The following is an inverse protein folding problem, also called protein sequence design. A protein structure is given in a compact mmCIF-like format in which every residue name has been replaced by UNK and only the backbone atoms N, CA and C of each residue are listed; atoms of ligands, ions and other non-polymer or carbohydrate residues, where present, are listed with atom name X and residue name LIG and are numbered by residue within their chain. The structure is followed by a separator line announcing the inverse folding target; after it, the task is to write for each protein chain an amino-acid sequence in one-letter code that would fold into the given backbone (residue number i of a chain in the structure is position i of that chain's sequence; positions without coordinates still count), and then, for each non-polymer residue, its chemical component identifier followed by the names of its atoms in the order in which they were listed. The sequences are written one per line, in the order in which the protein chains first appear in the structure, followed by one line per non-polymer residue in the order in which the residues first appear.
data_IF_799422634069
#
_entry.id   IF_799422634069
#
_cell.length_a   1.000
_cell.length_b   1.000
_cell.length_c   1.000
_cell.angle_alpha   90.00
_cell.angle_beta   90.00
_cell.angle_gamma   90.00
#
_symmetry.space_group_name_H-M   'P 1'
#
loop_
_entity.id
_entity.type
_entity.pdbx_description
1 polymer ?
#
# COMPACT_ATOMS: atom_id res chain seq x y z
N UNK A 1 -64.27 20.01 -16.10
CA UNK A 1 -63.57 18.99 -17.10
C UNK A 1 -62.71 20.11 -18.00
N UNK A 2 -61.93 19.14 -17.86
CA UNK A 2 -60.57 19.28 -19.19
C UNK A 2 -59.74 20.48 -19.02
N UNK A 3 -58.64 20.52 -19.53
CA UNK A 3 -57.46 19.93 -19.96
C UNK A 3 -56.50 20.56 -20.68
N UNK A 4 -55.04 20.47 -19.66
CA UNK A 4 -53.60 20.09 -20.11
C UNK A 4 -52.88 21.08 -21.53
N UNK A 5 -51.83 21.10 -20.86
CA UNK A 5 -50.65 21.11 -21.96
C UNK A 5 -50.50 22.49 -23.03
N UNK A 6 -49.05 23.15 -23.24
CA UNK A 6 -48.21 23.62 -23.80
C UNK A 6 -47.52 24.41 -23.92
N UNK A 7 -46.05 23.58 -23.03
CA UNK A 7 -44.67 24.27 -23.48
C UNK A 7 -43.79 23.93 -24.47
N UNK A 8 -42.90 24.38 -25.42
CA UNK A 8 -42.48 24.47 -26.25
C UNK A 8 -41.36 25.78 -26.11
N UNK A 9 -40.07 25.95 -26.12
CA UNK A 9 -39.29 25.78 -27.22
C UNK A 9 -37.86 25.72 -26.40
N UNK A 10 -36.97 24.63 -26.87
CA UNK A 10 -35.41 24.74 -27.01
C UNK A 10 -35.07 25.27 -28.28
N UNK A 11 -34.22 26.56 -28.32
CA UNK A 11 -33.04 26.78 -28.79
C UNK A 11 -31.81 27.40 -28.50
N UNK A 12 -30.72 26.73 -28.27
CA UNK A 12 -29.36 26.80 -28.26
C UNK A 12 -29.00 28.28 -28.96
N UNK A 13 -28.11 29.28 -29.03
CA UNK A 13 -27.06 30.16 -29.39
C UNK A 13 -27.43 31.44 -28.67
N UNK A 14 -26.32 32.04 -28.22
CA UNK A 14 -25.25 32.32 -29.09
C UNK A 14 -23.90 32.62 -27.62
N UNK A 15 -22.49 32.13 -27.81
CA UNK A 15 -22.00 32.83 -27.25
C UNK A 15 -21.47 34.05 -27.79
N UNK A 16 -21.34 34.92 -26.81
CA UNK A 16 -20.95 36.75 -27.11
C UNK A 16 -19.38 36.55 -26.86
N UNK A 17 -18.64 36.56 -27.31
CA UNK A 17 -17.32 37.22 -27.13
C UNK A 17 -17.34 38.47 -27.31
N UNK A 18 -17.05 39.39 -25.69
CA UNK A 18 -16.71 40.24 -25.33
C UNK A 18 -15.07 40.59 -24.82
N UNK A 19 -14.18 40.86 -25.36
CA UNK A 19 -12.73 40.92 -25.26
C UNK A 19 -12.71 41.92 -24.04
N UNK A 20 -11.48 42.04 -23.29
CA UNK A 20 -10.76 43.24 -22.33
C UNK A 20 -10.93 43.26 -20.93
N UNK A 21 -9.94 42.90 -20.54
CA UNK A 21 -9.49 43.54 -19.10
C UNK A 21 -9.30 42.87 -17.66
N UNK A 22 -8.44 42.95 -17.71
CA UNK A 22 -7.64 42.37 -16.38
C UNK A 22 -8.20 41.15 -15.47
N UNK A 23 -7.33 40.08 -15.52
CA UNK A 23 -7.64 39.12 -14.43
C UNK A 23 -5.93 38.77 -13.82
N UNK A 24 -5.13 39.69 -12.86
CA UNK A 24 -4.79 38.95 -11.95
C UNK A 24 -4.68 37.49 -11.90
N UNK A 25 -4.03 36.59 -12.29
CA UNK A 25 -3.63 35.66 -11.50
C UNK A 25 -4.42 34.36 -10.66
N UNK A 26 -5.73 34.04 -11.36
CA UNK A 26 -6.28 32.95 -10.89
C UNK A 26 -5.08 31.92 -11.37
N UNK A 27 -4.59 31.22 -10.64
CA UNK A 27 -4.39 29.91 -10.18
C UNK A 27 -5.11 29.06 -10.39
N UNK A 28 -5.64 28.15 -11.68
CA UNK A 28 -6.56 27.14 -11.80
C UNK A 28 -5.78 26.18 -10.99
N UNK A 29 -6.33 26.43 -9.49
CA UNK A 29 -6.22 24.84 -8.94
C UNK A 29 -6.91 23.90 -9.15
N UNK A 30 -6.16 23.03 -10.25
CA UNK A 30 -7.02 22.22 -11.27
C UNK A 30 -7.05 20.48 -9.99
N UNK A 31 -8.27 20.30 -10.36
CA UNK A 31 -8.77 19.34 -9.60
C UNK A 31 -7.40 18.35 -8.90
N UNK A 32 -7.29 18.27 -8.15
CA UNK A 32 -6.14 17.15 -7.74
C UNK A 32 -6.37 16.16 -8.05
N UNK A 33 -5.34 15.05 -8.07
CA UNK A 33 -5.62 13.92 -8.51
C UNK A 33 -5.72 12.94 -7.75
N UNK A 34 -6.30 12.04 -8.27
CA UNK A 34 -7.36 11.02 -7.03
C UNK A 34 -5.81 9.98 -6.86
N UNK A 35 -5.46 9.98 -5.82
CA UNK A 35 -4.66 9.20 -5.41
C UNK A 35 -4.93 7.78 -5.74
N UNK A 36 -3.78 6.95 -6.10
CA UNK A 36 -4.08 5.45 -7.12
C UNK A 36 -4.03 4.53 -6.14
N UNK A 37 -5.59 4.16 -6.63
CA UNK A 37 -6.37 3.43 -5.66
C UNK A 37 -5.99 1.86 -6.07
N UNK A 38 -5.37 0.67 -5.28
CA UNK A 38 -4.41 -0.23 -5.32
C UNK A 38 -4.32 -0.59 -4.25
N UNK A 39 -5.09 -1.41 -3.65
CA UNK A 39 -4.60 -2.05 -2.19
C UNK A 39 -3.08 -2.60 -2.67
N UNK A 40 -3.56 -3.64 -3.55
CA UNK A 40 -2.27 -4.27 -4.40
C UNK A 40 -0.90 -4.00 -4.79
N UNK A 41 -1.37 -2.31 -5.45
CA UNK A 41 0.18 -1.77 -5.41
C UNK A 41 0.67 -0.88 -4.33
N UNK A 42 0.21 -0.77 -3.10
CA UNK A 42 0.82 -0.71 -2.06
C UNK A 42 1.06 -1.90 -1.31
N UNK A 43 0.49 -2.77 -1.47
CA UNK A 43 1.32 -4.62 -1.43
C UNK A 43 3.00 -4.61 -2.01
N UNK A 44 2.63 -4.45 -2.89
CA UNK A 44 3.95 -4.37 -3.89
C UNK A 44 4.86 -3.85 -3.58
N UNK A 45 4.85 -2.39 -3.70
CA UNK A 45 5.56 -1.25 -3.07
C UNK A 45 6.39 -1.49 -1.96
N UNK A 46 5.51 -1.90 -0.47
CA UNK A 46 5.66 -2.72 0.09
C UNK A 46 6.70 -3.41 0.57
N UNK A 47 6.41 -4.92 -0.23
CA UNK A 47 6.55 -6.30 -0.49
C UNK A 47 8.17 -5.96 -0.87
N UNK A 48 8.38 -5.68 -2.18
CA UNK A 48 9.55 -4.53 -2.94
C UNK A 48 10.22 -4.00 -2.66
N UNK A 49 10.08 -2.73 -1.43
CA UNK A 49 11.05 -2.32 -0.74
C UNK A 49 11.94 -2.92 0.32
N UNK A 50 11.31 -3.95 1.04
CA UNK A 50 11.42 -4.76 2.09
C UNK A 50 12.54 -5.84 1.05
N UNK A 51 12.41 -6.59 0.42
CA UNK A 51 13.02 -7.41 -0.15
C UNK A 51 14.60 -7.05 -0.89
N UNK A 52 14.20 -5.55 -1.27
CA UNK A 52 15.35 -4.93 -1.81
C UNK A 52 16.20 -4.67 -0.03
N UNK A 53 16.25 -4.07 0.24
CA UNK A 53 16.80 -3.77 1.81
C UNK A 53 16.77 -5.13 2.63
N UNK A 54 16.20 -6.23 2.69
CA UNK A 54 16.84 -7.66 3.38
C UNK A 54 17.82 -8.28 2.43
N UNK A 55 17.60 -8.58 1.08
CA UNK A 55 18.56 -9.46 0.37
C UNK A 55 19.92 -8.60 0.40
N UNK A 56 19.36 -7.03 -0.04
CA UNK A 56 21.30 -6.49 0.07
C UNK A 56 21.82 -6.07 1.67
N UNK A 57 21.00 -6.08 2.50
CA UNK A 57 21.70 -6.28 4.20
C UNK A 57 22.07 -7.94 4.21
N UNK A 58 21.37 -8.61 3.54
CA UNK A 58 22.33 -9.82 3.76
C UNK A 58 23.38 -9.90 2.73
N UNK A 59 23.52 -9.63 1.53
CA UNK A 59 24.55 -9.76 0.43
C UNK A 59 25.49 -8.60 1.50
N UNK A 60 25.71 -7.30 2.03
CA UNK A 60 26.61 -6.59 2.63
C UNK A 60 27.02 -7.47 3.59
N UNK A 61 26.12 -8.03 4.56
CA UNK A 61 26.74 -8.79 6.15
C UNK A 61 27.68 -10.02 5.02
N UNK A 62 27.64 -11.07 4.23
CA UNK A 62 28.46 -11.70 3.62
C UNK A 62 29.54 -10.95 2.70
N UNK A 63 29.49 -10.45 2.49
CA UNK A 63 30.78 -9.90 1.73
C UNK A 63 31.59 -9.16 2.94
N UNK A 64 30.94 -8.35 3.87
CA UNK A 64 32.04 -8.26 4.97
C UNK A 64 33.03 -9.81 5.46
N UNK A 65 32.71 -11.00 5.30
CA UNK A 65 33.51 -12.04 5.75
C UNK A 65 34.54 -12.43 4.40
N UNK A 66 34.44 -11.49 3.73
CA UNK A 66 35.45 -12.18 2.32
C UNK A 66 34.90 -13.52 1.62
N UNK A 67 33.74 -13.77 1.65
CA UNK A 67 32.76 -15.03 1.59
C UNK A 67 32.52 -15.20 -0.09
N UNK A 68 32.79 -15.90 -0.52
CA UNK A 68 32.75 -16.52 -1.99
C UNK A 68 31.45 -16.02 -2.69
N UNK A 69 31.41 -15.67 -4.05
CA UNK A 69 29.95 -15.52 -4.86
C UNK A 69 28.98 -16.03 -4.34
N UNK A 70 29.64 -18.05 -4.90
CA UNK A 70 28.31 -18.79 -4.40
C UNK A 70 28.15 -18.95 -3.57
N UNK A 71 28.16 -17.93 -1.56
CA UNK A 71 27.81 -18.03 -1.19
C UNK A 71 27.04 -17.12 -0.59
N UNK A 72 26.99 -15.69 -1.38
CA UNK A 72 26.45 -15.12 -1.78
C UNK A 72 24.98 -15.78 -2.40
N UNK A 73 25.12 -16.15 -3.48
CA UNK A 73 24.14 -16.29 -4.30
C UNK A 73 23.22 -17.98 -3.57
N UNK A 74 24.01 -18.80 -3.09
CA UNK A 74 22.95 -19.78 -2.49
C UNK A 74 22.33 -19.20 -1.00
N UNK A 75 22.90 -18.50 -0.27
CA UNK A 75 22.42 -17.83 0.54
C UNK A 75 21.30 -17.03 0.75
N UNK A 76 21.49 -16.20 -0.48
CA UNK A 76 21.10 -15.40 -1.23
C UNK A 76 19.19 -15.29 -1.40
N UNK A 77 19.32 -16.59 -2.19
CA UNK A 77 18.34 -16.88 -3.06
C UNK A 77 17.40 -18.02 -2.21
N UNK A 78 18.26 -18.80 -1.55
CA UNK A 78 17.55 -19.44 -0.30
C UNK A 78 16.78 -18.87 0.83
N UNK A 79 17.13 -17.64 1.07
CA UNK A 79 16.75 -16.58 2.14
C UNK A 79 15.89 -15.92 1.50
N UNK A 80 16.24 -15.52 0.41
CA UNK A 80 14.81 -14.77 -0.56
C UNK A 80 13.81 -15.60 -0.89
N UNK A 81 13.64 -16.63 -0.93
CA UNK A 81 12.59 -17.29 -1.02
C UNK A 81 12.04 -17.61 0.50
N UNK A 82 12.55 -17.95 1.30
CA UNK A 82 12.13 -18.27 2.61
C UNK A 82 11.20 -16.77 3.13
N UNK A 83 11.96 -16.10 2.78
CA UNK A 83 11.01 -14.49 3.24
C UNK A 83 10.22 -14.25 2.23
N UNK A 84 10.11 -14.67 0.99
CA UNK A 84 9.02 -14.21 0.10
C UNK A 84 7.97 -14.99 0.41
N UNK A 85 8.24 -16.35 0.63
CA UNK A 85 7.02 -17.39 1.59
C UNK A 85 6.50 -16.64 2.56
N UNK A 86 6.99 -16.53 3.92
CA UNK A 86 6.56 -15.75 4.65
C UNK A 86 6.12 -14.65 4.98
N UNK A 87 6.58 -13.88 4.04
CA UNK A 87 5.66 -12.47 3.97
C UNK A 87 4.48 -12.76 2.83
N UNK A 88 4.37 -13.88 1.96
CA UNK A 88 2.87 -14.13 0.99
C UNK A 88 2.36 -14.48 1.80
N UNK A 89 2.19 -15.49 2.93
CA UNK A 89 1.37 -16.46 3.75
C UNK A 89 1.27 -15.87 4.91
N UNK A 90 2.21 -14.24 5.62
CA UNK A 90 1.48 -13.11 6.45
C UNK A 90 0.05 -12.76 5.62
N UNK A 91 0.94 -11.81 4.50
CA UNK A 91 -0.32 -10.98 4.12
C UNK A 91 -2.01 -11.80 3.42
N UNK A 92 -1.44 -13.21 3.06
CA UNK A 92 -2.63 -14.28 3.33
C UNK A 92 -3.49 -13.94 4.83
N UNK A 93 -2.51 -14.54 5.61
CA UNK A 93 -3.32 -15.11 6.91
C UNK A 93 -3.84 -13.56 7.55
N UNK A 94 -3.09 -12.29 7.21
CA UNK A 94 -3.63 -10.97 7.59
C UNK A 94 -5.24 -10.63 6.75
N UNK A 95 -5.05 -10.90 5.38
CA UNK A 95 -6.19 -10.61 4.97
C UNK A 95 -7.39 -11.47 5.41
N UNK A 96 -6.76 -13.07 5.05
CA UNK A 96 -8.30 -13.78 5.92
C UNK A 96 -8.54 -13.29 6.78
N UNK A 97 -7.72 -13.17 8.10
CA UNK A 97 -8.14 -12.83 9.55
C UNK A 97 -9.53 -11.54 9.41
N UNK A 98 -8.65 -10.55 8.61
CA UNK A 98 -9.87 -9.34 8.43
C UNK A 98 -11.05 -9.43 7.95
N UNK A 99 -11.07 -10.45 6.65
CA UNK A 99 -12.18 -10.81 6.15
C UNK A 99 -13.04 -11.98 7.78
N UNK A 100 -12.52 -13.02 8.31
CA UNK A 100 -13.49 -13.64 9.43
C UNK A 100 -13.75 -12.56 10.02
N UNK A 101 -12.91 -11.62 10.74
CA UNK A 101 -13.45 -10.52 11.93
C UNK A 101 -14.59 -9.78 10.97
N UNK A 102 -14.46 -9.03 9.76
CA UNK A 102 -15.73 -8.26 9.28
C UNK A 102 -16.66 -8.98 9.26
N UNK A 103 -16.96 -10.49 8.56
CA UNK A 103 -17.89 -11.86 8.61
C UNK A 103 -18.40 -11.71 10.22
N UNK A 104 -17.76 -11.72 11.29
CA UNK A 104 -18.05 -12.13 12.51
C UNK A 104 -18.51 -10.94 13.13
N UNK A 105 -18.22 -9.69 12.53
CA UNK A 105 -18.97 -8.12 13.08
C UNK A 105 -20.12 -8.26 12.50
N UNK A 106 -20.20 -8.11 10.92
CA UNK A 106 -21.56 -8.00 10.08
C UNK A 106 -22.53 -9.02 10.71
N UNK A 107 -22.14 -10.43 11.51
CA UNK A 107 -23.46 -11.06 12.05
C UNK A 107 -23.34 -10.40 13.31
N UNK A 108 -22.99 -10.14 14.23
CA UNK A 108 -23.09 -9.31 15.55
C UNK A 108 -24.21 -8.38 15.25
N UNK A 109 -23.76 -7.04 14.34
CA UNK A 109 -24.41 -6.39 14.09
C UNK A 109 -25.51 -6.28 13.60
N UNK A 110 -26.15 -7.23 12.36
CA UNK A 110 -27.15 -7.70 11.71
C UNK A 110 -28.55 -8.11 13.35
N UNK A 111 -27.70 -8.68 14.15
CA UNK A 111 -28.41 -9.40 14.94
C UNK A 111 -28.83 -7.97 16.32
N UNK A 112 -27.81 -7.47 16.96
CA UNK A 112 -28.18 -5.73 16.92
C UNK A 112 -29.14 -4.75 16.69
N UNK A 113 -29.45 -5.34 15.03
CA UNK A 113 -30.38 -4.55 14.31
C UNK A 113 -31.39 -4.88 14.28
N UNK A 114 -31.36 -6.20 14.74
CA UNK A 114 -32.87 -7.11 14.34
C UNK A 114 -33.23 -6.91 15.88
N UNK A 115 -32.74 -6.92 16.69
CA UNK A 115 -33.29 -7.11 18.30
C UNK A 115 -33.09 -5.91 19.10
N UNK A 116 -32.30 -4.52 18.92
CA UNK A 116 -32.32 -3.69 19.37
C UNK A 116 -32.50 -2.46 18.51
N UNK A 117 -33.23 -2.51 17.13
CA UNK A 117 -33.24 -1.54 16.29
C UNK A 117 -33.37 -0.39 16.71
N UNK A 118 -34.19 0.30 17.84
CA UNK A 118 -34.75 1.36 18.19
C UNK A 118 -33.28 2.27 18.84
N UNK A 119 -32.54 1.49 19.28
CA UNK A 119 -31.21 1.88 20.04
C UNK A 119 -29.92 1.95 19.03
N UNK A 120 -30.19 1.05 17.99
CA UNK A 120 -29.14 1.23 16.70
C UNK A 120 -29.19 2.40 16.41
N UNK A 121 -31.05 3.08 16.00
CA UNK A 121 -30.82 4.41 15.08
C UNK A 121 -30.31 5.47 16.37
N UNK A 122 -30.96 5.46 17.36
CA UNK A 122 -30.65 6.38 18.30
C UNK A 122 -28.28 6.87 18.02
N UNK A 123 -28.32 5.45 18.73
CA UNK A 123 -26.47 5.55 17.95
C UNK A 123 -26.22 6.03 17.08
N UNK A 124 -26.78 5.64 16.01
CA UNK A 124 -26.25 6.24 14.90
C UNK A 124 -26.93 7.80 14.00
N UNK A 125 -27.73 7.93 14.68
CA UNK A 125 -28.14 9.60 14.91
C UNK A 125 -27.28 10.73 15.60
N UNK A 126 -26.96 9.94 16.43
CA UNK A 126 -25.89 10.85 17.56
C UNK A 126 -24.58 10.71 16.81
N UNK A 127 -23.89 9.67 15.85
CA UNK A 127 -22.80 9.89 15.26
C UNK A 127 -23.29 10.57 14.15
N UNK A 128 -23.93 10.96 13.48
CA UNK A 128 -23.71 11.67 12.30
C UNK A 128 -24.28 13.28 13.08
N UNK A 129 -24.79 13.02 14.00
CA UNK A 129 -24.63 14.64 14.81
C UNK A 129 -23.27 14.95 15.17
N UNK A 130 -22.20 14.23 15.84
CA UNK A 130 -20.76 14.43 16.22
C UNK A 130 -19.82 14.98 15.06
N UNK A 131 -20.31 13.81 13.76
CA UNK A 131 -20.04 14.74 12.01
C UNK A 131 -20.43 16.17 11.49
N UNK A 132 -21.22 16.55 12.33
CA UNK A 132 -21.94 18.37 12.28
C UNK A 132 -23.23 18.08 11.59
N UNK A 133 -23.61 17.14 11.58
CA UNK A 133 -25.57 17.16 10.84
C UNK A 133 -25.97 17.39 12.23
N UNK A 134 -27.58 18.20 11.37
CA UNK A 134 -28.42 18.48 12.05
C UNK A 134 -29.16 17.63 12.86
N UNK A 135 -29.82 17.79 13.99
CA UNK A 135 -30.64 16.38 14.58
C UNK A 135 -31.44 15.91 13.41
N UNK A 136 -32.11 16.86 12.64
CA UNK A 136 -33.52 16.54 12.13
C UNK A 136 -32.94 15.86 11.04
N UNK A 137 -31.62 16.24 10.57
CA UNK A 137 -31.31 15.46 8.73
C UNK A 137 -30.84 14.24 9.60
N UNK A 138 -30.34 14.32 10.40
CA UNK A 138 -30.27 12.92 10.92
C UNK A 138 -30.55 11.87 10.93
N UNK A 139 -31.81 12.13 12.34
CA UNK A 139 -32.76 11.72 12.24
C UNK A 139 -33.27 10.93 10.89
N UNK A 140 -33.77 12.14 9.49
CA UNK A 140 -34.07 11.52 8.29
C UNK A 140 -33.44 10.71 7.67
N UNK A 141 -32.00 10.72 7.90
CA UNK A 141 -31.59 9.53 6.96
C UNK A 141 -31.03 8.60 7.43
N UNK A 142 -31.25 8.04 9.04
CA UNK A 142 -31.27 7.05 9.46
C UNK A 142 -32.77 6.16 9.45
N UNK A 143 -33.58 6.89 9.79
CA UNK A 143 -34.86 6.45 8.85
C UNK A 143 -35.03 6.09 7.80
N UNK A 144 -34.51 6.62 6.71
CA UNK A 144 -34.51 6.08 5.27
C UNK A 144 -33.57 4.65 5.47
N UNK A 145 -32.42 4.78 5.98
CA UNK A 145 -31.51 3.64 6.14
C UNK A 145 -32.31 2.50 6.64
N UNK A 146 -32.87 2.66 7.95
CA UNK A 146 -34.27 1.99 9.28
C UNK A 146 -34.86 1.18 7.69
N UNK A 147 -35.31 1.71 6.64
CA UNK A 147 -36.14 0.99 5.76
C UNK A 147 -34.97 -0.24 5.00
N UNK A 148 -34.31 -0.36 4.91
CA UNK A 148 -32.72 -1.18 4.29
C UNK A 148 -32.01 -1.89 5.05
N UNK A 149 -32.43 -3.25 5.88
CA UNK A 149 -31.85 -3.80 7.23
C UNK A 149 -30.13 -3.81 6.24
N UNK A 150 -29.82 -4.15 5.28
CA UNK A 150 -28.36 -4.13 4.80
C UNK A 150 -27.56 -3.05 4.36
N UNK A 151 -28.49 -2.09 4.30
CA UNK A 151 -27.76 -0.59 4.06
C UNK A 151 -27.54 0.02 5.73
N UNK A 152 -28.39 -0.43 6.48
CA UNK A 152 -28.20 0.04 7.81
C UNK A 152 -27.21 -0.76 8.86
N UNK A 153 -26.72 -2.11 8.42
CA UNK A 153 -25.71 -2.97 8.99
C UNK A 153 -24.66 -2.06 8.20
N UNK A 154 -24.66 -2.36 6.92
CA UNK A 154 -23.35 -1.92 6.29
C UNK A 154 -22.70 -0.48 6.55
N UNK A 155 -23.74 0.50 6.86
CA UNK A 155 -23.35 2.13 7.00
C UNK A 155 -23.16 2.32 9.16
N UNK A 156 -23.15 1.25 9.73
CA UNK A 156 -23.03 0.85 11.04
C UNK A 156 -21.76 0.06 10.93
N UNK A 157 -21.38 -0.88 10.28
CA UNK A 157 -20.02 -1.23 10.43
C UNK A 157 -18.96 -0.45 9.72
N UNK A 158 -19.29 0.68 8.84
CA UNK A 158 -18.71 1.27 8.07
C UNK A 158 -18.37 2.98 9.11
N UNK A 159 -19.37 3.11 9.70
CA UNK A 159 -19.49 4.29 10.13
C UNK A 159 -19.19 4.49 12.02
N UNK A 160 -19.29 3.63 12.65
CA UNK A 160 -19.15 2.58 13.83
C UNK A 160 -17.88 2.06 14.10
N UNK A 161 -17.80 1.19 13.16
CA UNK A 161 -16.56 0.14 13.44
C UNK A 161 -15.43 0.49 12.60
N UNK A 162 -15.34 1.45 11.44
CA UNK A 162 -14.19 1.55 10.50
C UNK A 162 -13.63 0.49 10.02
N UNK A 163 -14.92 -0.46 9.69
CA UNK A 163 -14.69 -1.78 8.77
C UNK A 163 -15.45 -1.42 7.57
N UNK A 164 -14.95 -1.97 6.34
CA UNK A 164 -16.01 -1.92 4.95
C UNK A 164 -16.53 -3.39 5.28
N UNK A 165 -17.50 -3.55 4.94
CA UNK A 165 -18.73 -4.78 4.78
C UNK A 165 -17.62 -5.92 4.03
N UNK A 166 -17.31 -7.45 4.42
CA UNK A 166 -16.74 -8.08 3.73
C UNK A 166 -17.08 -8.15 2.26
N UNK A 167 -16.30 -7.70 1.58
CA UNK A 167 -16.38 -7.68 0.39
C UNK A 167 -16.09 -9.48 -0.24
N UNK A 168 -17.32 -10.39 -0.74
CA UNK A 168 -16.77 -11.61 -1.30
C UNK A 168 -15.97 -11.80 -2.46
N UNK A 169 -15.94 -10.72 -3.33
CA UNK A 169 -14.80 -11.18 -4.40
C UNK A 169 -13.64 -10.67 -3.85
N UNK A 170 -13.18 -10.29 -2.94
CA UNK A 170 -12.26 -10.25 -2.55
C UNK A 170 -11.05 -11.30 -1.71
N UNK A 171 -10.06 -12.02 -2.23
CA UNK A 171 -9.57 -13.48 -2.34
C UNK A 171 -8.68 -13.52 -1.64
N UNK A 172 -8.11 -13.82 -0.03
CA UNK A 172 -7.14 -13.47 0.32
C UNK A 172 -6.03 -14.34 -0.21
N UNK A 173 -6.04 -15.01 -0.60
CA UNK A 173 -5.10 -15.94 -1.21
C UNK A 173 -4.06 -14.96 -2.75
N UNK A 174 -5.14 -13.73 -3.58
CA UNK A 174 -4.35 -13.41 -4.39
C UNK A 174 -3.45 -12.13 -3.59
N UNK A 175 -3.78 -11.85 -2.47
CA UNK A 175 -2.79 -10.33 -1.74
C UNK A 175 -1.56 -11.17 -1.74
N UNK A 176 -1.73 -12.01 -0.58
CA UNK A 176 -0.54 -13.30 -0.04
C UNK A 176 0.26 -13.60 -1.63
N UNK A 177 -0.07 -14.00 -2.56
CA UNK A 177 0.49 -14.27 -3.81
C UNK A 177 1.45 -13.51 -4.51
N UNK A 178 0.86 -11.91 -4.49
CA UNK A 178 0.93 -10.69 -4.92
C UNK A 178 1.99 -10.04 -4.74
N UNK A 179 2.02 -10.30 -3.30
CA UNK A 179 2.85 -10.25 -2.42
C UNK A 179 4.47 -10.90 -2.32
N UNK A 180 4.01 -12.16 -2.24
CA UNK A 180 5.15 -13.15 -2.55
C UNK A 180 5.98 -12.51 -3.96
N UNK A 181 5.45 -12.65 -5.13
CA UNK A 181 5.80 -12.57 -6.49
C UNK A 181 6.40 -11.15 -6.53
N UNK A 182 5.87 -10.14 -5.83
CA UNK A 182 6.57 -8.45 -6.04
C UNK A 182 7.81 -9.01 -4.94
N UNK A 183 8.22 -9.43 -3.85
CA UNK A 183 9.14 -10.00 -2.74
C UNK A 183 10.34 -10.40 -4.22
N UNK A 184 9.90 -11.66 -4.36
CA UNK A 184 10.44 -12.62 -5.10
C UNK A 184 11.47 -11.68 -6.51
N UNK A 185 10.59 -11.13 -7.09
CA UNK A 185 11.12 -10.40 -8.35
C UNK A 185 11.75 -8.86 -7.97
N UNK A 186 11.48 -8.15 -7.01
CA UNK A 186 12.32 -7.17 -6.50
C UNK A 186 13.93 -7.76 -5.72
N UNK A 187 13.43 -8.61 -4.78
CA UNK A 187 14.70 -9.12 -4.04
C UNK A 187 15.83 -9.78 -5.03
N UNK A 188 15.44 -10.30 -6.19
CA UNK A 188 16.27 -10.85 -7.09
C UNK A 188 17.18 -9.63 -7.67
N UNK A 189 16.76 -8.23 -7.73
CA UNK A 189 17.48 -6.97 -8.65
C UNK A 189 19.11 -7.34 -8.12
N UNK A 190 19.02 -6.73 -7.00
CA UNK A 190 20.48 -7.01 -5.91
C UNK A 190 21.49 -8.27 -6.23
N UNK A 191 20.90 -9.64 -6.20
CA UNK A 191 21.70 -10.96 -6.25
C UNK A 191 21.72 -10.88 -8.12
N UNK A 192 21.07 -10.61 -8.85
CA UNK A 192 21.30 -10.60 -10.18
C UNK A 192 22.59 -9.88 -10.67
N UNK A 193 22.82 -8.53 -9.97
CA UNK A 193 23.87 -8.12 -10.15
C UNK A 193 24.99 -8.88 -10.20
N UNK A 194 25.27 -10.04 -9.25
CA UNK A 194 26.29 -10.68 -8.64
C UNK A 194 26.59 -11.63 -10.21
N UNK A 195 25.01 -12.32 -10.54
CA UNK A 195 25.39 -13.61 -11.83
C UNK A 195 25.40 -12.60 -12.69
N UNK A 196 25.14 -11.36 -13.27
CA UNK A 196 25.84 -10.65 -14.63
C UNK A 196 27.06 -10.27 -14.57
N UNK A 197 27.88 -10.33 -13.27
CA UNK A 197 28.89 -9.11 -13.46
C UNK A 197 29.75 -10.97 -13.14
N UNK A 198 29.89 -12.00 -12.91
CA UNK A 198 30.16 -13.29 -13.43
C UNK A 198 31.16 -13.22 -14.17
N UNK A 199 30.83 -13.60 -15.67
CA UNK A 199 31.38 -13.34 -16.94
C UNK A 199 32.45 -12.17 -16.85
N UNK A 200 31.94 -10.99 -16.52
CA UNK A 200 32.87 -10.36 -16.74
C UNK A 200 34.30 -9.39 -15.74
N UNK A 201 34.05 -9.98 -14.40
CA UNK A 201 34.74 -10.06 -13.39
C UNK A 201 34.97 -10.41 -12.54
N UNK A 202 36.27 -11.22 -12.10
CA UNK A 202 36.74 -12.08 -11.17
C UNK A 202 36.78 -11.76 -9.45
N UNK A 203 37.27 -10.43 -9.51
CA UNK A 203 37.24 -9.25 -8.64
C UNK A 203 35.56 -9.23 -8.14
N UNK A 204 35.82 -9.66 -6.66
CA UNK A 204 34.40 -9.68 -5.72
C UNK A 204 34.37 -8.28 -5.34
N UNK A 205 34.74 -7.29 -4.88
CA UNK A 205 34.98 -5.77 -4.36
C UNK A 205 34.24 -5.08 -5.54
N UNK A 206 34.12 -5.55 -7.02
CA UNK A 206 33.91 -5.50 -8.08
C UNK A 206 31.90 -5.82 -8.38
N UNK A 207 31.92 -7.31 -8.01
CA UNK A 207 30.19 -7.73 -7.88
C UNK A 207 29.73 -7.42 -6.66
N UNK A 208 30.60 -6.89 -5.34
CA UNK A 208 29.88 -5.97 -4.24
C UNK A 208 29.14 -4.67 -4.73
N UNK A 209 30.20 -3.77 -5.52
CA UNK A 209 30.14 -2.40 -5.94
C UNK A 209 28.92 -2.39 -7.10
N UNK A 210 28.89 -3.76 -7.64
CA UNK A 210 27.75 -3.73 -8.89
C UNK A 210 26.51 -3.78 -8.01
N UNK A 211 26.35 -4.52 -6.87
CA UNK A 211 25.12 -4.90 -6.28
C UNK A 211 24.24 -3.33 -5.62
N UNK A 212 25.53 -2.95 -5.18
CA UNK A 212 25.23 -1.20 -3.98
C UNK A 212 24.59 -0.37 -5.36
N UNK A 213 25.18 -0.33 -6.55
CA UNK A 213 24.27 0.63 -7.46
C UNK A 213 23.12 -0.09 -7.85
N UNK A 214 22.84 -1.08 -8.06
CA UNK A 214 21.35 -2.47 -8.48
C UNK A 214 20.90 -1.83 -7.43
N UNK A 215 21.35 -1.96 -5.99
CA UNK A 215 19.86 -1.86 -4.99
C UNK A 215 19.94 -0.53 -4.86
N UNK A 216 20.45 0.79 -4.97
CA UNK A 216 20.31 2.53 -4.89
C UNK A 216 19.26 2.31 -6.46
N UNK A 217 19.49 2.20 -7.02
CA UNK A 217 18.48 2.41 -8.34
C UNK A 217 17.81 1.75 -7.92
N UNK A 218 17.47 0.34 -7.46
CA UNK A 218 16.15 -0.65 -7.51
C UNK A 218 15.03 0.41 -6.19
N UNK A 219 15.88 0.83 -5.20
CA UNK A 219 14.79 1.61 -4.19
C UNK A 219 14.94 2.76 -4.28
N UNK A 220 15.64 3.73 -5.16
CA UNK A 220 15.36 5.10 -5.89
C UNK A 220 14.09 4.52 -6.85
N UNK A 221 14.25 3.75 -7.86
CA UNK A 221 12.77 3.36 -8.21
C UNK A 221 11.12 2.92 -7.60
N UNK A 222 11.67 2.05 -6.83
CA UNK A 222 10.39 2.10 -5.53
C UNK A 222 9.96 3.48 -4.77
N UNK A 223 11.23 3.58 -4.42
CA UNK A 223 10.85 5.58 -3.68
C UNK A 223 10.34 6.00 -4.48
N UNK A 224 10.03 6.55 -6.08
CA UNK A 224 9.34 7.17 -6.81
C UNK A 224 7.95 7.04 -6.86
N UNK A 225 7.74 5.46 -7.18
CA UNK A 225 7.02 4.49 -6.57
C UNK A 225 5.92 5.04 -5.73
N UNK A 226 6.26 4.52 -4.94
CA UNK A 226 5.83 5.42 -2.73
C UNK A 226 5.28 6.65 -3.10
N UNK A 227 6.29 7.23 -3.46
CA UNK A 227 6.05 9.09 -3.49
C UNK A 227 4.55 9.48 -4.28
N UNK A 228 4.98 8.63 -5.35
CA UNK A 228 3.45 9.26 -6.35
C UNK A 228 2.53 8.48 -5.64
N UNK A 229 2.50 7.03 -5.50
CA UNK A 229 0.88 6.56 -4.20
C UNK A 229 0.48 7.63 -3.69
N UNK A 230 1.66 8.28 -2.62
CA UNK A 230 1.30 9.18 -1.41
C UNK A 230 1.31 10.43 -1.51
N UNK A 231 1.54 10.91 -2.84
CA UNK A 231 1.51 12.02 -3.23
C UNK A 231 2.32 13.23 -2.32
N UNK A 232 3.54 12.51 -1.99
CA UNK A 232 4.53 13.04 -1.01
C UNK A 232 5.52 13.46 -2.08
N UNK A 233 6.54 14.24 -1.96
CA UNK A 233 7.43 14.58 -2.51
C UNK A 233 8.86 13.60 -2.98
N UNK A 234 8.83 13.11 -4.49
CA UNK A 234 9.83 12.21 -4.75
C UNK A 234 11.09 12.35 -4.16
N UNK A 235 11.78 13.59 -4.15
CA UNK A 235 13.07 13.27 -4.03
C UNK A 235 13.46 13.37 -2.33
N UNK A 236 12.46 13.61 -1.40
CA UNK A 236 12.61 12.82 -0.05
C UNK A 236 12.18 11.66 0.36
N UNK A 237 11.23 11.26 -0.77
CA UNK A 237 10.64 9.55 -0.11
C UNK A 237 11.88 9.06 -1.01
N UNK A 238 12.49 9.38 -2.32
CA UNK A 238 13.99 8.69 -2.85
C UNK A 238 15.19 8.67 -1.47
N UNK A 239 15.24 10.08 -0.84
CA UNK A 239 15.99 9.58 -0.08
C UNK A 239 15.97 9.23 1.16
N UNK A 240 15.11 9.54 1.81
CA UNK A 240 14.23 8.26 3.21
C UNK A 240 14.65 6.88 2.52
N UNK A 241 14.15 6.51 1.39
CA UNK A 241 14.30 4.81 0.92
C UNK A 241 15.54 4.61 1.24
N UNK A 242 16.35 4.95 0.10
CA UNK A 242 17.79 4.82 0.13
C UNK A 242 18.47 4.93 1.14
N UNK A 243 18.12 6.07 2.15
CA UNK A 243 18.87 6.11 3.36
C UNK A 243 18.82 4.97 4.15
N UNK A 244 17.60 4.71 4.54
CA UNK A 244 17.15 3.76 5.05
C UNK A 244 17.47 2.21 4.77
N UNK A 245 17.66 1.54 3.59
CA UNK A 245 18.47 0.55 2.75
C UNK A 245 20.11 0.40 3.13
N UNK A 246 20.46 1.51 3.38
CA UNK A 246 22.00 1.98 3.59
C UNK A 246 22.31 1.61 4.69
N UNK A 247 21.43 2.01 5.95
CA UNK A 247 21.79 2.00 7.19
C UNK A 247 21.32 0.53 7.52
N UNK A 248 20.56 -0.01 7.09
CA UNK A 248 20.24 -1.91 7.44
C UNK A 248 21.20 -2.41 7.20
N UNK A 249 21.88 -2.13 5.75
CA UNK A 249 22.84 -2.64 5.05
C UNK A 249 24.18 -2.49 6.06
N UNK A 250 24.57 -1.02 6.17
CA UNK A 250 25.55 -0.76 7.22
C UNK A 250 25.25 -1.58 8.46
N UNK A 251 24.63 -1.59 9.12
CA UNK A 251 24.07 -2.49 10.07
C UNK A 251 24.56 -3.88 10.01
N UNK A 252 24.03 -4.39 8.86
CA UNK A 252 24.14 -5.90 8.71
C UNK A 252 25.82 -6.48 8.52
N UNK A 253 26.66 -5.26 7.65
CA UNK A 253 27.82 -5.37 7.20
C UNK A 253 28.42 -5.03 8.49
N UNK A 254 28.45 -4.28 9.51
CA UNK A 254 28.87 -4.10 10.77
C UNK A 254 28.86 -5.15 11.79
N UNK A 255 27.75 -6.38 11.86
CA UNK A 255 27.47 -7.27 12.58
C UNK A 255 27.91 -8.59 11.87
N UNK A 256 28.18 -8.92 10.64
CA UNK A 256 29.17 -9.53 9.88
C UNK A 256 30.40 -9.09 10.01
N UNK A 257 30.87 -8.04 10.19
CA UNK A 257 32.53 -8.11 10.66
C UNK A 257 32.48 -8.10 11.51
N UNK A 258 32.17 -7.84 12.81
CA UNK A 258 32.29 -7.97 14.27
C UNK A 258 32.44 -9.38 14.17
N UNK A 259 30.75 -10.30 14.09
CA UNK A 259 31.16 -11.79 14.12
C UNK A 259 32.41 -12.29 13.57
N UNK A 260 32.94 -12.16 12.28
CA UNK A 260 34.04 -12.47 11.60
C UNK A 260 35.75 -11.78 12.71
N UNK A 261 35.80 -11.04 13.41
CA UNK A 261 37.18 -10.27 14.05
C UNK A 261 36.55 -11.18 15.63
N UNK A 262 35.70 -11.01 16.47
CA UNK A 262 35.50 -11.02 17.54
C UNK A 262 35.42 -12.28 17.75
N UNK A 263 34.30 -13.39 16.82
CA UNK A 263 34.36 -14.89 17.27
C UNK A 263 35.14 -15.41 17.02
N UNK A 264 36.23 -15.22 15.99
CA UNK A 264 37.36 -15.94 15.51
C UNK A 264 36.51 -16.75 14.50
N UNK A 265 35.75 -16.55 13.84
CA UNK A 265 35.99 -17.46 12.74
C UNK A 265 36.56 -16.69 11.70
N UNK A 266 37.81 -17.67 11.71
CA UNK A 266 39.35 -17.29 10.49
C UNK A 266 39.15 -18.86 10.61
N UNK A 267 39.28 -18.98 9.25
CA UNK A 267 39.48 -20.26 8.62
C UNK A 267 41.13 -19.77 8.17
#
# INVERSE_FOLDING_TARGET
MAGNAGGTYTTTRLLRAEDGGNRSGQVEEGRPKEPWKGEYVKSVVYAGLDAIITCFSLISSISATHSSTVDVLVLGFANLVADGISMGFGDYVSSSTEKDVAAKERAVTEWDVTNHGKAQRQELVRKYQQLGMDINDAATVVEIFAKYKDILVDEKMTTEKGMTPPDEEEKPWKNGLITLVAFLVFGCLPLLSFVVLIPFTNDETMKFIGACFMAILALAVLGIAKAKITGQNYVLSVFITVGNGAFAAAAAYAIGWTLRNVAGLVD
#
